data_IF_351791244361
#
_entry.id   IF_351791244361
#
_cell.length_a   1.000
_cell.length_b   1.000
_cell.length_c   1.000
_cell.angle_alpha   90.00
_cell.angle_beta   90.00
_cell.angle_gamma   90.00
#
_symmetry.space_group_name_H-M   'P 1'
#
loop_
_entity.id
_entity.type
_entity.pdbx_description
1 polymer ?
#
# COMPACT_ATOMS: atom_id res chain seq x y z
N UNK A 1 -1.53 13.45 -9.41
CA UNK A 1 -0.38 13.50 -10.92
C UNK A 1 0.97 13.05 -10.05
N UNK A 2 1.66 12.98 -9.10
CA UNK A 2 2.59 12.85 -8.54
C UNK A 2 2.78 11.31 -8.04
N UNK A 3 2.10 10.88 -7.17
CA UNK A 3 1.78 9.87 -6.53
C UNK A 3 1.34 8.60 -7.38
N UNK A 4 0.32 9.29 -8.76
CA UNK A 4 0.38 7.98 -9.19
C UNK A 4 1.11 7.80 -10.33
N UNK A 5 2.26 8.82 -10.70
CA UNK A 5 3.40 8.27 -11.93
C UNK A 5 4.15 7.64 -11.19
N UNK A 6 4.77 7.88 -9.84
CA UNK A 6 5.80 7.03 -8.72
C UNK A 6 4.95 5.53 -8.61
N UNK A 7 3.87 5.32 -8.60
CA UNK A 7 3.16 3.88 -8.05
C UNK A 7 3.01 2.69 -9.91
N UNK A 8 2.89 3.86 -10.79
CA UNK A 8 3.61 3.30 -12.34
C UNK A 8 4.65 2.35 -12.18
N UNK A 9 5.81 2.78 -11.56
CA UNK A 9 6.88 2.19 -11.33
C UNK A 9 7.16 0.94 -10.87
N UNK A 10 5.88 0.76 -9.58
CA UNK A 10 5.31 -0.57 -9.15
C UNK A 10 4.23 -1.77 -10.19
N UNK A 11 4.09 -1.26 -11.35
CA UNK A 11 3.15 -1.92 -12.67
C UNK A 11 2.07 -1.72 -12.17
N UNK A 12 1.63 -0.74 -10.96
CA UNK A 12 0.16 -1.09 -10.95
C UNK A 12 -0.71 -0.48 -12.11
N UNK A 13 -2.23 -0.68 -12.28
CA UNK A 13 -3.17 -0.36 -12.74
C UNK A 13 -4.19 -0.09 -12.08
N UNK A 14 -5.30 0.45 -12.70
CA UNK A 14 -6.95 0.88 -11.96
C UNK A 14 -7.25 -0.83 -12.26
N UNK A 15 -8.24 -1.03 -11.14
CA UNK A 15 -8.38 -0.54 -10.58
C UNK A 15 -7.56 -0.49 -8.48
N UNK A 16 -6.41 -1.16 -8.88
CA UNK A 16 -5.71 -1.11 -8.05
C UNK A 16 -4.45 -0.41 -7.44
N UNK A 17 -4.19 0.67 -8.61
CA UNK A 17 -3.38 1.61 -8.71
C UNK A 17 -4.62 2.69 -7.03
N UNK A 18 -5.37 2.63 -7.61
CA UNK A 18 -6.05 4.28 -6.71
C UNK A 18 -6.14 2.82 -4.96
N UNK A 19 -6.32 1.79 -5.44
CA UNK A 19 -6.34 1.19 -3.77
C UNK A 19 -4.94 1.38 -3.21
N UNK A 20 -3.80 1.31 -3.96
CA UNK A 20 -2.59 1.58 -3.29
C UNK A 20 -2.53 2.75 -3.18
N UNK A 21 -2.66 3.48 -3.40
CA UNK A 21 -2.60 5.43 -3.10
C UNK A 21 -3.26 5.94 -2.15
N UNK A 22 -4.71 5.03 -1.78
CA UNK A 22 -5.77 4.79 -0.76
C UNK A 22 -4.60 4.24 0.62
N UNK A 23 -3.89 3.40 0.48
CA UNK A 23 -2.81 2.81 1.48
C UNK A 23 -1.65 3.20 1.82
N UNK A 24 -1.05 4.05 1.21
CA UNK A 24 -0.04 4.70 1.32
C UNK A 24 -0.27 6.49 2.20
N UNK A 25 -1.50 7.05 1.41
CA UNK A 25 -2.14 8.19 1.99
C UNK A 25 -2.58 7.54 3.68
N UNK A 26 -3.19 7.08 3.65
CA UNK A 26 -3.77 6.68 5.44
C UNK A 26 -2.47 6.23 6.03
N UNK A 27 -1.66 4.74 5.53
CA UNK A 27 -0.22 5.02 6.44
C UNK A 27 0.45 6.26 6.83
N UNK A 28 0.96 7.21 6.05
CA UNK A 28 1.41 8.02 6.12
C UNK A 28 0.62 9.15 6.90
N UNK A 29 -0.38 9.73 6.84
CA UNK A 29 -1.43 10.27 7.42
C UNK A 29 -1.43 9.89 9.23
N UNK A 30 -1.88 8.48 9.16
CA UNK A 30 -1.94 7.88 10.36
C UNK A 30 -0.47 7.97 11.27
N UNK A 31 0.98 7.54 10.58
CA UNK A 31 1.90 7.70 11.37
C UNK A 31 2.02 8.83 11.59
N UNK A 32 2.35 10.27 10.92
CA UNK A 32 2.33 11.32 10.95
C UNK A 32 1.44 11.82 12.58
N UNK A 33 0.37 11.75 12.64
CA UNK A 33 -0.99 11.80 13.27
C UNK A 33 -0.78 10.85 14.83
N UNK A 34 -0.39 10.40 14.87
CA UNK A 34 0.45 9.26 15.82
C UNK A 34 1.92 9.99 16.56
N UNK A 35 2.88 10.07 15.98
CA UNK A 35 3.74 10.99 16.22
C UNK A 35 3.43 12.32 16.27
N UNK A 36 2.98 13.01 16.71
CA UNK A 36 2.33 14.26 16.47
C UNK A 36 2.12 14.10 17.59
N UNK A 37 0.92 13.36 18.41
CA UNK A 37 0.46 13.01 19.39
C UNK A 37 1.13 12.64 20.29
N UNK A 38 1.99 11.91 20.16
CA UNK A 38 3.03 11.21 21.35
C UNK A 38 2.31 9.65 21.34
N UNK A 39 1.53 9.30 20.60
CA UNK A 39 0.26 7.80 20.47
C UNK A 39 1.33 6.61 19.83
N UNK A 40 2.87 6.24 19.92
CA UNK A 40 3.09 5.16 19.75
C UNK A 40 3.48 4.31 21.14
N UNK A 41 3.65 5.41 22.47
CA UNK A 41 4.40 4.89 23.24
C UNK A 41 5.35 3.80 23.70
N UNK A 42 5.40 3.66 23.09
CA UNK A 42 7.08 2.75 23.53
C UNK A 42 8.16 3.32 23.13
N UNK A 43 9.06 2.14 23.47
CA UNK A 43 10.72 3.07 23.86
C UNK A 43 11.92 2.96 22.73
N UNK A 44 10.86 2.37 21.92
CA UNK A 44 11.62 2.57 19.91
C UNK A 44 11.64 3.76 19.76
N UNK A 45 12.91 4.09 19.04
CA UNK A 45 12.65 5.18 18.06
C UNK A 45 11.45 5.31 17.04
N UNK A 46 10.79 6.74 16.65
CA UNK A 46 9.79 6.50 15.53
C UNK A 46 10.33 6.45 14.52
N UNK A 47 11.46 7.29 13.97
CA UNK A 47 12.27 7.43 13.00
C UNK A 47 13.07 5.83 12.41
N UNK A 48 13.23 5.30 13.29
CA UNK A 48 13.33 3.79 12.73
C UNK A 48 12.57 2.86 12.68
N UNK A 49 11.28 3.10 13.75
CA UNK A 49 9.82 2.13 12.71
C UNK A 49 9.41 2.93 11.67
N UNK A 50 9.53 3.69 11.60
CA UNK A 50 9.22 4.75 9.86
C UNK A 50 10.17 4.04 9.11
N UNK A 51 11.28 4.13 9.11
CA UNK A 51 12.06 3.62 7.94
C UNK A 51 11.89 2.01 7.36
N UNK A 52 11.58 1.11 9.03
CA UNK A 52 10.87 -0.32 8.34
C UNK A 52 9.45 -0.22 7.59
N UNK A 53 8.59 0.81 7.92
CA UNK A 53 7.17 0.88 7.21
C UNK A 53 7.45 1.31 6.07
N UNK A 54 7.87 2.21 5.36
CA UNK A 54 8.83 2.30 4.30
C UNK A 54 9.07 0.91 3.57
N UNK A 55 9.82 0.43 4.01
CA UNK A 55 10.42 -0.88 3.60
C UNK A 55 9.19 -1.96 3.51
N UNK A 56 8.34 -2.02 4.46
CA UNK A 56 7.44 -2.71 4.20
C UNK A 56 6.22 -1.94 3.30
N UNK A 57 6.28 -1.12 3.15
CA UNK A 57 5.08 -0.71 2.12
C UNK A 57 5.48 -0.44 0.53
N UNK A 58 7.02 -0.93 0.23
CA UNK A 58 7.31 -1.39 -1.11
C UNK A 58 7.38 -2.40 -0.90
N UNK A 59 7.32 -3.51 -0.37
CA UNK A 59 8.17 -4.51 -0.66
C UNK A 59 5.58 -5.10 -0.84
N UNK A 60 5.22 -4.09 -0.16
CA UNK A 60 3.77 -4.48 0.01
C UNK A 60 2.72 -4.04 -1.61
N UNK A 61 3.91 -3.13 -2.00
CA UNK A 61 3.25 -2.55 -3.17
C UNK A 61 4.14 -3.35 -4.41
N UNK A 62 5.45 -3.77 -4.34
CA UNK A 62 6.14 -5.09 -5.69
C UNK A 62 4.74 -6.72 -5.53
N UNK A 63 4.45 -6.69 -4.76
CA UNK A 63 3.48 -8.24 -4.02
C UNK A 63 2.14 -7.71 -4.34
N UNK A 64 1.70 -6.58 -5.05
CA UNK A 64 0.08 -6.17 -4.62
C UNK A 64 -0.72 -7.21 -5.22
N UNK A 65 -2.03 -7.89 -3.87
CA UNK A 65 -2.51 -8.66 -4.36
C UNK A 65 -3.51 -8.70 -6.03
N UNK A 66 -3.14 -9.39 -6.89
CA UNK A 66 -3.86 -8.57 -8.41
C UNK A 66 -5.08 -9.97 -8.40
N UNK A 67 -6.32 -8.95 -8.05
CA UNK A 67 -6.87 -10.14 -8.88
C UNK A 67 -7.20 -11.08 -9.66
N UNK A 68 -7.00 -12.30 -9.65
CA UNK A 68 -6.86 -13.45 -10.51
C UNK A 68 -8.53 -13.46 -11.52
N UNK A 69 -7.97 -13.42 -12.86
CA UNK A 69 -9.09 -13.55 -13.67
C UNK A 69 -9.37 -14.88 -13.69
N UNK A 70 -9.69 -15.66 -12.72
CA UNK A 70 -10.49 -16.78 -12.39
C UNK A 70 -11.86 -16.74 -11.92
N UNK A 71 -12.49 -16.48 -12.24
CA UNK A 71 -14.16 -16.37 -12.11
C UNK A 71 -14.95 -15.78 -13.25
N UNK A 72 -14.11 -16.81 -14.53
CA UNK A 72 -15.01 -16.65 -15.78
C UNK A 72 -15.12 -17.18 -16.60
N UNK A 73 -15.06 -18.41 -16.46
CA UNK A 73 -14.86 -19.25 -17.49
C UNK A 73 -14.96 -20.95 -17.18
N UNK A 74 -16.43 -21.35 -16.93
CA UNK A 74 -17.12 -22.65 -17.19
C UNK A 74 -18.65 -22.44 -17.31
N UNK A 75 -19.06 -21.49 -18.58
CA UNK A 75 -20.17 -21.82 -19.36
C UNK A 75 -19.87 -23.20 -20.56
N UNK A 76 -21.30 -24.13 -20.37
CA UNK A 76 -21.88 -25.12 -21.01
C UNK A 76 -21.00 -25.66 -21.94
N UNK A 77 -20.40 -27.14 -22.37
CA UNK A 77 -21.01 -27.80 -23.49
C UNK A 77 -21.21 -28.96 -22.59
N UNK A 78 -22.15 -30.22 -22.54
CA UNK A 78 -23.15 -29.92 -23.67
C UNK A 78 -24.34 -31.31 -23.02
#
# INVERSE_FOLDING_TARGET
EITYGMLRAYGLTEPDLTDAVRLLRATFHGYCALEASGGFGAPRDVRVSWDRAVDALHVALENWPRADATEGGEGTRG
#
